data_IF_883116585716
#
_entry.id   IF_883116585716
#
_cell.length_a   1.000
_cell.length_b   1.000
_cell.length_c   1.000
_cell.angle_alpha   90.00
_cell.angle_beta   90.00
_cell.angle_gamma   90.00
#
_symmetry.space_group_name_H-M   'P 1'
#
loop_
_entity.id
_entity.type
_entity.pdbx_description
1 polymer ?
#
# COMPACT_ATOMS: atom_id res chain seq x y z
N UNK A 1 1.55 -20.67 -13.34
CA UNK A 1 2.52 -20.12 -12.49
C UNK A 1 2.07 -19.18 -12.15
N UNK A 2 1.84 -18.70 -10.79
CA UNK A 2 1.28 -17.01 -10.42
C UNK A 2 1.42 -17.35 -8.96
N UNK A 3 2.20 -16.94 -8.63
CA UNK A 3 2.65 -16.19 -7.15
C UNK A 3 1.99 -14.88 -7.00
N UNK A 4 1.44 -14.86 -6.09
CA UNK A 4 0.27 -13.39 -5.96
C UNK A 4 0.89 -12.84 -4.62
N UNK A 5 1.55 -11.63 -4.75
CA UNK A 5 1.08 -11.11 -3.50
C UNK A 5 0.22 -9.64 -3.23
N UNK A 6 -0.83 -10.40 -2.17
CA UNK A 6 -1.86 -10.04 -2.40
C UNK A 6 -2.05 -9.11 -1.12
N UNK A 7 -2.08 -7.72 -1.28
CA UNK A 7 -2.63 -6.22 -0.17
C UNK A 7 -3.92 -6.28 -0.63
N UNK A 8 -4.74 -7.24 0.56
CA UNK A 8 -6.27 -7.36 0.70
C UNK A 8 -6.57 -6.14 0.79
N UNK A 9 -7.86 -5.41 -0.05
CA UNK A 9 -9.04 -5.10 0.25
C UNK A 9 -9.85 -5.89 -0.51
N UNK A 10 -10.65 -6.56 0.38
CA UNK A 10 -12.09 -7.18 -0.40
C UNK A 10 -12.93 -5.82 -1.04
N UNK A 11 -13.34 -5.75 -2.16
CA UNK A 11 -14.42 -4.93 -2.34
C UNK A 11 -15.07 -6.09 -4.33
N UNK A 12 -16.71 -6.25 -3.15
CA UNK A 12 -17.32 -7.23 -4.38
C UNK A 12 -18.22 -6.37 -4.69
N UNK A 13 -18.18 -6.30 -6.36
CA UNK A 13 -19.53 -4.92 -7.33
C UNK A 13 -20.43 -6.05 -7.46
N UNK A 14 -21.90 -5.89 -6.69
CA UNK A 14 -22.55 -6.92 -7.78
C UNK A 14 -23.71 -5.88 -8.18
N UNK A 15 -23.98 -5.77 -9.06
CA UNK A 15 -24.61 -5.31 -10.17
C UNK A 15 -25.64 -5.89 -10.43
N UNK A 16 -27.30 -5.49 -9.54
CA UNK A 16 -28.93 -5.91 -9.73
C UNK A 16 -29.53 -4.96 -10.57
N UNK A 17 -30.29 -5.22 -11.42
CA UNK A 17 -31.00 -4.39 -12.63
C UNK A 17 -32.13 -4.68 -11.86
N UNK A 18 -32.98 -3.51 -11.53
CA UNK A 18 -34.49 -3.82 -10.81
C UNK A 18 -34.90 -2.50 -11.84
N UNK A 19 -36.14 -3.34 -12.40
CA UNK A 19 -37.16 -1.71 -12.92
C UNK A 19 -38.11 -1.23 -12.05
N UNK A 20 -38.24 -0.26 -11.22
CA UNK A 20 -38.26 0.30 -10.08
C UNK A 20 -39.48 1.25 -10.74
N UNK A 21 -40.86 1.31 -10.64
CA UNK A 21 -42.06 2.57 -11.23
C UNK A 21 -41.96 3.25 -10.06
N UNK A 22 -41.27 4.49 -9.81
CA UNK A 22 -41.23 5.91 -9.30
C UNK A 22 -42.55 6.46 -9.05
N UNK A 23 -42.96 6.18 -7.73
CA UNK A 23 -44.12 7.34 -7.12
C UNK A 23 -43.54 8.24 -6.23
N UNK A 24 -43.95 9.66 -6.79
CA UNK A 24 -43.68 10.28 -6.28
C UNK A 24 -43.75 11.35 -4.73
N UNK A 25 -42.98 10.56 -3.82
CA UNK A 25 -43.12 11.01 -2.69
C UNK A 25 -41.90 10.26 -1.87
N UNK A 26 -40.48 10.20 -2.25
CA UNK A 26 -39.85 9.75 -1.06
C UNK A 26 -38.63 10.52 -1.56
N UNK A 27 -38.46 11.91 -0.73
CA UNK A 27 -37.41 12.60 -0.82
C UNK A 27 -36.66 12.08 -0.12
N UNK A 28 -35.37 11.49 -1.05
CA UNK A 28 -34.22 11.14 -1.09
C UNK A 28 -33.07 11.28 -0.14
N UNK A 29 -33.29 10.95 1.06
CA UNK A 29 -32.51 10.64 1.84
C UNK A 29 -30.84 10.51 1.84
N UNK A 30 -30.29 11.67 0.94
CA UNK A 30 -28.41 11.35 0.93
C UNK A 30 -28.30 12.00 2.11
N UNK A 31 -28.22 11.34 2.88
CA UNK A 31 -27.00 11.23 4.27
C UNK A 31 -25.69 10.86 3.84
N UNK A 32 -25.07 11.55 3.39
CA UNK A 32 -23.52 11.71 3.18
C UNK A 32 -22.55 11.22 4.64
N UNK A 33 -22.02 10.03 4.19
CA UNK A 33 -21.47 9.20 5.05
C UNK A 33 -20.28 9.98 4.17
N UNK A 34 -19.16 10.36 5.53
CA UNK A 34 -17.82 10.75 5.49
C UNK A 34 -16.52 9.44 4.91
N UNK A 35 -16.20 9.19 4.19
CA UNK A 35 -15.05 8.64 4.37
C UNK A 35 -13.95 8.80 4.38
N UNK A 36 -13.53 7.68 5.55
CA UNK A 36 -12.16 8.56 5.59
C UNK A 36 -11.37 7.48 5.10
N UNK A 37 -10.06 7.69 4.17
CA UNK A 37 -8.98 6.77 3.47
C UNK A 37 -7.58 7.45 3.96
N UNK A 38 -6.68 6.52 4.24
CA UNK A 38 -5.29 6.95 4.60
C UNK A 38 -4.88 6.63 3.24
N UNK A 39 -3.80 7.30 2.53
CA UNK A 39 -3.65 7.65 1.11
C UNK A 39 -1.55 7.23 1.61
N UNK A 40 -1.60 6.07 0.98
CA UNK A 40 -0.04 5.17 0.14
C UNK A 40 0.08 6.14 -0.99
N UNK A 41 0.80 6.91 -1.38
CA UNK A 41 1.35 7.72 -3.12
C UNK A 41 1.67 6.62 -3.69
N UNK A 42 2.05 5.70 -3.09
CA UNK A 42 2.31 4.05 -4.61
C UNK A 42 3.51 3.35 -3.36
N UNK A 43 3.48 2.19 -3.89
CA UNK A 43 4.81 1.78 -3.75
C UNK A 43 5.12 0.26 -5.13
N UNK A 44 6.15 -0.18 -4.64
CA UNK A 44 6.55 -1.48 -5.85
C UNK A 44 7.75 -2.55 -5.19
N UNK A 45 6.72 -3.85 -5.63
CA UNK A 45 7.49 -4.84 -5.26
C UNK A 45 7.79 -5.89 -6.46
N UNK A 46 9.58 -6.38 -5.89
CA UNK A 46 10.34 -6.90 -6.65
C UNK A 46 11.10 -8.31 -5.90
N UNK A 47 10.93 -9.54 -6.57
CA UNK A 47 11.42 -10.74 -5.64
C UNK A 47 12.92 -11.49 -6.78
N UNK A 48 13.80 -11.93 -6.09
CA UNK A 48 14.85 -12.24 -6.92
C UNK A 48 15.04 -13.76 -6.17
N UNK A 49 14.82 -15.02 -7.27
CA UNK A 49 15.29 -16.56 -6.84
C UNK A 49 16.35 -16.12 -6.53
N UNK A 50 17.34 -16.52 -5.08
CA UNK A 50 18.32 -16.80 -4.39
C UNK A 50 18.59 -18.51 -5.07
N UNK A 51 18.01 -18.97 -5.65
CA UNK A 51 18.12 -21.01 -5.42
C UNK A 51 17.73 -21.28 -4.41
N UNK A 52 17.46 -22.51 -4.26
CA UNK A 52 16.77 -23.07 -2.93
C UNK A 52 15.37 -22.91 -2.64
N UNK A 53 14.34 -22.33 -3.34
CA UNK A 53 13.36 -21.95 -2.74
C UNK A 53 13.12 -20.90 -2.52
N UNK A 54 14.56 -20.18 -2.14
CA UNK A 54 14.75 -18.81 -1.71
C UNK A 54 14.40 -17.65 -2.21
N UNK A 55 13.69 -16.59 -1.75
CA UNK A 55 13.26 -15.95 -2.60
C UNK A 55 13.75 -14.15 -1.99
N UNK A 56 14.45 -13.47 -2.22
CA UNK A 56 14.51 -11.95 -1.60
C UNK A 56 13.40 -10.77 -2.16
N UNK A 57 12.63 -10.84 -1.28
CA UNK A 57 11.77 -10.06 -1.98
C UNK A 57 12.09 -8.43 -1.25
N UNK A 58 11.49 -7.23 -1.97
CA UNK A 58 11.98 -5.72 -1.58
C UNK A 58 10.79 -5.52 -2.00
N UNK A 59 9.91 -4.46 -1.34
CA UNK A 59 8.92 -3.98 -0.91
C UNK A 59 9.78 -2.79 -0.96
N UNK A 60 9.14 -1.68 -2.04
CA UNK A 60 9.39 0.06 -1.40
C UNK A 60 8.04 0.49 -1.70
N UNK A 61 7.92 1.53 -0.46
CA UNK A 61 6.54 2.06 -0.17
C UNK A 61 7.22 3.91 -0.71
N UNK A 62 5.94 4.74 -1.29
CA UNK A 62 6.21 6.07 -1.23
C UNK A 62 5.46 6.76 -0.17
N UNK A 63 6.00 7.58 0.32
CA UNK A 63 4.26 8.29 1.36
C UNK A 63 4.85 9.63 1.05
N UNK A 64 3.57 10.89 1.16
CA UNK A 64 3.70 11.70 1.18
C UNK A 64 3.84 12.25 2.61
N UNK A 65 4.73 12.66 3.21
CA UNK A 65 5.19 13.60 3.98
C UNK A 65 4.30 14.68 4.85
N UNK A 66 2.67 15.01 4.46
CA UNK A 66 1.86 15.49 4.74
C UNK A 66 0.39 14.54 5.11
N UNK A 67 1.10 13.50 4.18
CA UNK A 67 -0.26 12.16 4.80
C UNK A 67 0.07 11.84 6.14
N UNK A 68 -0.52 10.19 5.93
CA UNK A 68 -0.46 9.28 7.68
C UNK A 68 1.01 8.80 7.69
N UNK A 69 1.42 8.92 9.08
CA UNK A 69 2.50 8.39 9.42
C UNK A 69 2.47 7.03 8.75
N UNK A 70 3.30 5.94 8.80
CA UNK A 70 3.33 4.12 8.58
C UNK A 70 3.82 3.86 9.74
N UNK A 71 3.51 2.50 10.37
CA UNK A 71 3.45 2.02 11.79
C UNK A 71 5.03 1.47 11.48
N UNK A 72 5.67 1.10 12.88
CA UNK A 72 6.39 0.83 13.22
C UNK A 72 6.82 -0.28 12.14
N UNK A 73 6.35 -1.48 12.13
CA UNK A 73 6.27 -2.70 11.74
C UNK A 73 5.16 -3.04 10.57
N UNK A 74 5.28 -3.83 9.61
CA UNK A 74 4.60 -3.79 8.02
C UNK A 74 4.39 -5.64 8.48
N UNK A 75 3.63 -5.93 8.21
CA UNK A 75 3.23 -7.60 8.01
C UNK A 75 3.16 -7.99 6.64
N UNK A 76 3.63 -8.46 6.05
CA UNK A 76 4.04 -8.80 4.48
C UNK A 76 3.51 -10.54 4.85
N UNK A 77 2.34 -10.60 3.82
CA UNK A 77 1.53 -12.23 3.73
C UNK A 77 2.55 -12.82 2.79
N UNK A 78 3.00 -14.16 2.41
CA UNK A 78 3.27 -14.87 1.33
C UNK A 78 2.54 -16.30 1.22
N UNK A 79 2.34 -16.47 -0.15
CA UNK A 79 1.20 -17.33 -0.07
C UNK A 79 1.48 -18.02 -0.90
N UNK A 80 1.55 -19.61 -1.17
CA UNK A 80 2.30 -20.57 -2.19
C UNK A 80 1.00 -21.54 -1.87
N UNK A 81 0.79 -22.49 -3.11
CA UNK A 81 0.29 -23.90 -3.01
C UNK A 81 0.03 -24.33 -1.78
N UNK A 82 1.78 -24.81 -1.23
CA UNK A 82 1.74 -25.30 -0.21
C UNK A 82 1.53 -25.26 1.38
N UNK A 83 1.67 -23.75 1.42
CA UNK A 83 1.76 -23.09 2.56
C UNK A 83 1.62 -21.38 2.31
N UNK A 84 1.47 -21.02 3.29
CA UNK A 84 0.85 -19.76 3.69
C UNK A 84 2.17 -19.30 4.93
N UNK A 85 3.27 -17.97 4.61
CA UNK A 85 3.86 -17.35 5.43
C UNK A 85 3.88 -15.97 5.65
N UNK A 86 3.69 -15.53 6.69
CA UNK A 86 3.79 -14.37 7.10
C UNK A 86 5.14 -13.42 7.84
N UNK A 87 5.68 -12.58 7.60
CA UNK A 87 6.96 -11.98 8.09
C UNK A 87 6.32 -10.80 8.04
N UNK A 88 7.29 -10.50 9.20
CA UNK A 88 6.48 -9.05 9.91
C UNK A 88 8.24 -8.05 10.16
N UNK A 89 7.82 -6.93 9.01
CA UNK A 89 9.12 -6.31 9.16
C UNK A 89 9.46 -4.81 9.90
N UNK A 90 10.46 -4.26 10.27
CA UNK A 90 10.36 -3.27 11.38
C UNK A 90 10.61 -2.08 10.06
N UNK A 91 10.00 -0.93 10.21
CA UNK A 91 9.67 0.07 9.08
C UNK A 91 10.83 0.35 9.02
N UNK A 92 11.48 0.57 8.05
CA UNK A 92 13.52 1.31 7.50
C UNK A 92 13.40 2.85 8.01
N UNK A 93 14.31 3.23 8.00
CA UNK A 93 14.66 4.73 8.06
C UNK A 93 14.08 5.12 7.00
N UNK A 94 13.49 6.55 7.03
CA UNK A 94 13.12 7.30 5.54
C UNK A 94 14.26 7.25 4.28
N UNK A 95 14.71 7.39 3.20
CA UNK A 95 14.97 8.69 2.37
C UNK A 95 13.87 9.66 1.82
N UNK A 96 14.20 10.62 1.93
CA UNK A 96 13.60 11.93 1.18
C UNK A 96 13.77 11.66 -0.12
N UNK A 97 13.01 11.97 -0.84
CA UNK A 97 12.75 11.75 -2.31
C UNK A 97 12.08 12.72 -3.14
N UNK A 98 11.65 13.94 -2.83
CA UNK A 98 10.78 14.82 -2.93
C UNK A 98 11.18 15.51 -4.56
N UNK A 99 10.59 15.74 -5.04
CA UNK A 99 10.82 16.08 -6.94
C UNK A 99 10.76 17.93 -6.34
N UNK A 100 12.13 18.15 -5.32
CA UNK A 100 12.50 19.51 -5.12
C UNK A 100 14.01 19.74 -6.07
N UNK A 101 14.20 21.24 -6.21
CA UNK A 101 15.97 20.45 -6.22
C UNK A 101 16.58 20.77 -5.05
N UNK A 102 17.30 20.38 -5.26
CA UNK A 102 18.20 20.40 -4.02
C UNK A 102 18.51 21.58 -2.75
N UNK A 103 17.97 23.09 -3.29
CA UNK A 103 18.45 23.82 -2.17
C UNK A 103 17.39 24.03 -1.29
N UNK A 104 15.71 23.76 -2.31
CA UNK A 104 13.96 23.57 -1.39
C UNK A 104 13.87 22.50 -0.88
N UNK A 105 14.40 21.31 -0.92
CA UNK A 105 14.16 20.24 -0.04
C UNK A 105 14.59 20.16 1.53
N UNK A 106 15.18 21.49 2.20
CA UNK A 106 14.93 22.13 3.66
C UNK A 106 13.45 22.58 3.51
N UNK A 107 12.65 22.76 2.73
CA UNK A 107 11.56 23.74 2.77
C UNK A 107 10.62 22.55 2.07
N UNK A 108 10.54 21.34 2.24
CA UNK A 108 9.71 20.34 1.93
C UNK A 108 8.55 20.09 2.95
N UNK A 109 7.98 19.31 3.03
CA UNK A 109 6.37 19.23 4.21
C UNK A 109 7.57 17.82 4.77
N UNK A 110 8.48 17.20 4.51
CA UNK A 110 9.43 16.40 5.32
C UNK A 110 9.72 17.11 6.36
N UNK A 111 10.43 18.29 5.83
CA UNK A 111 11.20 18.90 6.79
C UNK A 111 10.85 20.07 6.98
N UNK A 112 9.42 20.26 7.66
CA UNK A 112 8.47 21.07 8.36
C UNK A 112 7.99 22.77 7.68
N UNK A 113 8.66 22.66 5.64
CA UNK A 113 8.13 23.83 5.33
C UNK A 113 6.47 23.32 4.55
N UNK A 114 6.34 23.59 3.45
CA UNK A 114 5.28 23.95 2.99
C UNK A 114 5.47 23.01 1.21
N UNK A 115 6.40 22.67 0.81
CA UNK A 115 6.66 21.84 -0.45
C UNK A 115 6.20 20.93 -0.59
N UNK A 116 5.47 20.35 -1.27
CA UNK A 116 5.53 18.79 -1.66
C UNK A 116 6.80 17.54 -1.57
N UNK A 117 6.19 17.27 0.07
CA UNK A 117 7.65 16.11 0.28
C UNK A 117 7.32 14.45 0.28
N UNK A 118 8.09 14.20 0.06
CA UNK A 118 7.77 12.66 -0.72
C UNK A 118 9.36 11.69 0.32
N UNK A 119 9.13 10.41 0.86
CA UNK A 119 9.61 9.44 1.52
C UNK A 119 9.42 8.17 0.93
N UNK A 120 10.62 7.74 0.88
CA UNK A 120 10.83 6.53 0.35
C UNK A 120 11.07 5.59 1.48
N UNK A 121 10.32 4.21 2.02
CA UNK A 121 11.07 3.08 2.91
C UNK A 121 10.91 1.80 2.12
N UNK A 122 12.18 1.04 2.45
CA UNK A 122 12.53 0.17 1.45
C UNK A 122 12.47 -1.26 2.39
N UNK A 123 11.66 -2.05 2.46
CA UNK A 123 11.68 -3.47 3.02
C UNK A 123 12.45 -4.19 2.75
N UNK A 124 13.08 -5.21 3.22
CA UNK A 124 14.03 -6.34 2.13
C UNK A 124 13.62 -7.67 2.94
N UNK A 125 13.26 -8.66 2.54
CA UNK A 125 13.58 -10.12 3.47
C UNK A 125 14.08 -10.55 2.49
N UNK A 126 14.43 -12.54 3.06
CA UNK A 126 14.45 -13.57 2.68
C UNK A 126 13.73 -14.71 3.25
N UNK A 127 12.57 -15.21 1.84
CA UNK A 127 11.77 -16.14 2.40
C UNK A 127 12.17 -17.52 1.85
N UNK A 128 11.56 -18.42 2.55
CA UNK A 128 11.54 -19.74 1.09
C UNK A 128 9.94 -20.55 1.37
N UNK A 129 9.41 -20.33 -0.04
CA UNK A 129 8.53 -20.68 -0.40
C UNK A 129 8.44 -22.20 -1.03
N UNK A 130 7.81 -23.46 -0.37
CA UNK A 130 8.23 -24.30 -0.64
C UNK A 130 7.39 -24.97 -1.86
N UNK A 131 8.34 -25.49 -2.92
CA UNK A 131 7.64 -26.19 -3.95
C UNK A 131 7.14 -26.20 -4.74
N UNK A 132 6.13 -26.73 -5.64
CA UNK A 132 4.90 -27.66 -5.98
C UNK A 132 5.85 -29.07 -6.66
#
# INVERSE_FOLDING_TARGET
MKNQVHMGHNYKFQRTSNRYRISWAVPLLMLGLSAKATHISGGEIYYDCLGNNQYEVTLIVYRDCFGVQLDNQVTVDFQSPCDTLSVTLNTPQPVELSQLCGLQLPNSTCNGGNLPGIEQYTYTTVVTLPPV
#
